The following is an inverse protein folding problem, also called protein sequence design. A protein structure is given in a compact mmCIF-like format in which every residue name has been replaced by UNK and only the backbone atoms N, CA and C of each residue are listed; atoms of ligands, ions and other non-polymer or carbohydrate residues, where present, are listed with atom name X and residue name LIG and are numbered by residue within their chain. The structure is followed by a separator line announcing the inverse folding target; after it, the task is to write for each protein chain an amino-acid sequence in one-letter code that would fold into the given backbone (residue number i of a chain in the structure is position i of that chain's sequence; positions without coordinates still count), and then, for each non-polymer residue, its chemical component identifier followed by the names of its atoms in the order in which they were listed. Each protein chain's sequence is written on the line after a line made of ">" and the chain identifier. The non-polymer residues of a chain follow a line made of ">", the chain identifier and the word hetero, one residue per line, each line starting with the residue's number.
data_IF_538011037026
#
_entry.id   IF_538011037026
#
_cell.length_a   1.000
_cell.length_b   1.000
_cell.length_c   1.000
_cell.angle_alpha   90.00
_cell.angle_beta   90.00
_cell.angle_gamma   90.00
#
_symmetry.space_group_name_H-M   'P 1'
#
loop_
_entity.id
_entity.type
_entity.pdbx_description
1 polymer ?
#
# COMPACT_ATOMS: atom_id res chain seq x y z
N UNK A 1 24.78 17.09 1.33
CA UNK A 1 23.89 17.45 0.13
C UNK A 1 23.26 18.45 0.88
N UNK A 2 22.80 19.81 0.32
CA UNK A 2 22.28 21.08 0.85
C UNK A 2 20.86 20.68 0.57
N UNK A 3 19.94 20.62 0.77
CA UNK A 3 18.92 20.17 0.52
C UNK A 3 17.60 21.42 1.18
N UNK A 4 17.38 22.38 0.30
CA UNK A 4 16.66 23.88 0.52
C UNK A 4 15.49 23.35 0.53
N UNK A 5 14.88 23.02 1.74
CA UNK A 5 13.37 22.68 2.14
C UNK A 5 12.48 24.50 2.01
N UNK A 6 11.06 24.01 1.39
CA UNK A 6 10.29 25.16 1.74
C UNK A 6 10.20 25.14 3.54
N UNK A 7 9.62 25.81 3.87
CA UNK A 7 9.27 26.36 5.80
C UNK A 7 7.88 25.59 5.65
N UNK A 8 6.97 25.43 4.86
CA UNK A 8 5.99 24.63 5.21
C UNK A 8 6.08 23.23 5.23
N UNK A 9 6.95 22.45 4.14
CA UNK A 9 7.63 21.36 4.14
C UNK A 9 8.90 20.67 5.93
N UNK A 10 9.07 22.18 6.04
CA UNK A 10 10.21 21.73 7.42
C UNK A 10 9.07 21.40 8.61
N UNK A 11 8.11 21.80 8.83
CA UNK A 11 7.16 22.06 9.83
C UNK A 11 6.81 20.33 10.10
N UNK A 12 6.42 20.43 8.81
CA UNK A 12 5.93 18.49 8.36
C UNK A 12 6.20 17.85 8.79
N UNK A 13 8.12 17.69 8.16
CA UNK A 13 8.97 17.02 8.27
C UNK A 13 9.48 16.46 10.08
N UNK A 14 9.65 17.85 10.32
CA UNK A 14 10.16 17.73 11.58
C UNK A 14 8.92 16.98 12.93
N UNK A 15 7.62 17.30 12.90
CA UNK A 15 6.79 16.38 12.89
C UNK A 15 6.59 15.09 12.55
N UNK A 16 6.97 14.49 11.46
CA UNK A 16 6.98 13.21 11.43
C UNK A 16 8.48 12.50 11.74
N UNK A 17 9.49 13.15 11.84
CA UNK A 17 10.68 12.86 12.75
C UNK A 17 10.22 12.70 13.82
N UNK A 18 9.55 13.34 14.69
CA UNK A 18 9.33 13.30 16.23
C UNK A 18 8.61 11.92 15.94
N UNK A 19 7.65 11.39 15.47
CA UNK A 19 6.44 10.62 15.66
C UNK A 19 7.34 9.17 14.96
N UNK A 20 8.24 9.10 13.70
CA UNK A 20 8.92 7.91 13.81
C UNK A 20 10.21 7.49 14.44
N UNK A 21 10.63 8.47 15.72
CA UNK A 21 11.59 8.19 16.73
C UNK A 21 12.79 8.55 15.97
N UNK A 22 13.16 9.27 14.98
CA UNK A 22 14.34 9.99 14.42
C UNK A 22 14.66 11.00 15.16
N UNK A 23 16.21 10.84 15.40
CA UNK A 23 16.61 12.25 15.86
C UNK A 23 17.16 13.46 15.65
N UNK A 24 16.90 13.59 13.84
CA UNK A 24 17.47 14.25 13.16
C UNK A 24 16.44 14.75 11.49
N UNK A 25 15.75 15.83 11.49
CA UNK A 25 14.88 15.59 10.57
C UNK A 25 16.23 15.10 9.17
N UNK A 26 17.00 14.90 8.81
CA UNK A 26 18.27 15.09 8.19
C UNK A 26 18.97 13.23 7.94
N UNK A 27 18.50 12.25 9.29
CA UNK A 27 18.23 11.12 9.48
C UNK A 27 17.07 10.74 8.87
N UNK A 28 16.06 11.23 9.25
CA UNK A 28 14.67 10.64 8.77
C UNK A 28 14.53 10.99 6.66
N UNK A 29 14.79 12.16 6.65
CA UNK A 29 15.29 11.94 4.95
C UNK A 29 16.23 11.19 4.68
N UNK A 30 17.20 10.69 4.87
CA UNK A 30 18.01 9.82 4.40
C UNK A 30 17.31 8.61 4.70
N UNK A 31 16.83 8.40 6.15
CA UNK A 31 16.00 6.88 6.04
C UNK A 31 14.88 6.81 4.85
N UNK A 32 14.54 8.00 4.52
CA UNK A 32 12.84 8.17 3.42
C UNK A 32 13.54 8.05 1.75
N UNK A 33 14.85 8.28 1.87
CA UNK A 33 15.28 7.98 0.39
C UNK A 33 16.32 6.99 0.18
N UNK A 34 16.56 6.40 1.36
CA UNK A 34 17.10 4.78 1.68
C UNK A 34 15.96 3.91 1.57
N UNK A 35 15.22 4.29 1.56
CA UNK A 35 13.47 3.55 1.50
C UNK A 35 12.47 3.54 0.16
N UNK A 36 12.71 2.81 -1.20
CA UNK A 36 11.72 3.22 -2.25
C UNK A 36 10.49 2.66 -1.54
N UNK A 37 10.00 1.91 -0.76
CA UNK A 37 9.33 0.89 -0.15
C UNK A 37 8.13 2.04 1.31
N UNK A 38 9.22 3.35 1.76
CA UNK A 38 8.13 4.63 2.43
C UNK A 38 7.21 5.32 1.43
N UNK A 39 7.61 5.73 0.13
CA UNK A 39 6.87 6.09 -0.86
C UNK A 39 5.37 5.21 -1.32
N UNK A 40 5.17 4.42 -0.72
CA UNK A 40 3.82 2.91 -1.28
C UNK A 40 3.14 3.28 -0.41
N UNK A 41 3.02 4.43 0.69
CA UNK A 41 1.86 5.05 1.28
C UNK A 41 0.67 5.84 0.22
N UNK A 42 0.93 6.85 -1.13
CA UNK A 42 0.04 7.19 -1.68
C UNK A 42 0.56 7.43 -3.45
N UNK A 43 1.11 6.42 -3.62
CA UNK A 43 1.51 6.32 -5.27
C UNK A 43 0.87 4.66 -5.98
N UNK A 44 0.44 5.14 -6.89
CA UNK A 44 -0.14 3.83 -7.78
C UNK A 44 0.91 2.15 -6.94
N UNK A 45 2.05 2.74 -7.15
CA UNK A 45 3.23 1.21 -6.18
C UNK A 45 2.39 0.95 -5.33
N UNK A 46 1.76 1.26 -4.27
CA UNK A 46 1.10 1.36 -2.64
C UNK A 46 0.14 -0.17 -3.34
N UNK A 47 -0.75 0.10 -4.10
CA UNK A 47 -2.22 -1.12 -4.67
C UNK A 47 -0.93 -2.22 -4.62
N UNK A 48 0.14 -2.71 -4.32
CA UNK A 48 0.66 -3.74 -4.65
C UNK A 48 1.08 -4.02 -5.88
N UNK A 49 1.30 -3.03 -6.94
CA UNK A 49 1.47 -3.61 -8.47
C UNK A 49 2.81 -3.26 -8.96
N UNK A 50 3.60 -3.74 -8.77
CA UNK A 50 4.97 -3.67 -9.16
C UNK A 50 5.00 -2.73 -10.30
N UNK A 51 4.17 -2.67 -11.10
CA UNK A 51 4.53 -1.53 -12.29
C UNK A 51 3.34 -0.71 -13.16
N UNK A 52 3.17 0.17 -13.55
CA UNK A 52 1.74 0.74 -14.13
C UNK A 52 1.09 -0.45 -15.30
N UNK A 53 2.04 -0.71 -16.54
CA UNK A 53 1.49 -2.49 -17.31
C UNK A 53 0.70 -3.60 -16.08
N UNK A 54 1.55 -3.53 -15.38
CA UNK A 54 0.75 -4.89 -14.64
C UNK A 54 -0.37 -4.43 -13.72
N UNK A 55 -0.75 -2.90 -13.49
CA UNK A 55 -2.21 -2.89 -13.36
C UNK A 55 -2.95 -2.76 -14.14
N UNK A 56 -2.57 -2.38 -15.61
CA UNK A 56 -3.04 -2.05 -16.52
C UNK A 56 -3.80 -3.55 -17.35
N UNK A 57 -2.99 -4.54 -16.77
CA UNK A 57 -2.89 -6.03 -17.46
C UNK A 57 -4.23 -6.47 -16.56
N UNK A 58 -4.16 -6.60 -15.40
CA UNK A 58 -5.05 -6.85 -14.22
C UNK A 58 -6.62 -6.12 -14.39
N UNK A 59 -6.67 -5.26 -14.64
CA UNK A 59 -7.29 -3.87 -15.05
C UNK A 59 -8.47 -4.95 -16.55
N UNK A 60 -7.40 -4.71 -17.29
CA UNK A 60 -8.39 -5.56 -18.71
C UNK A 60 -8.92 -6.57 -18.57
N UNK A 61 -8.07 -7.39 -17.80
CA UNK A 61 -8.25 -9.06 -17.42
C UNK A 61 -9.95 -8.87 -16.59
N UNK A 62 -10.30 -7.81 -15.53
CA UNK A 62 -11.14 -7.56 -14.67
C UNK A 62 -12.52 -7.86 -15.77
N UNK A 63 -12.03 -6.57 -17.18
CA UNK A 63 -13.61 -6.37 -17.88
C UNK A 63 -14.02 -7.61 -18.55
N UNK A 64 -13.21 -9.21 -18.66
CA UNK A 64 -13.74 -9.95 -18.98
C UNK A 64 -13.66 -11.18 -17.91
N UNK A 65 -13.60 -10.70 -16.42
CA UNK A 65 -14.25 -11.35 -15.43
C UNK A 65 -15.77 -11.83 -15.18
N UNK A 66 -16.36 -11.42 -16.42
CA UNK A 66 -17.64 -11.55 -15.99
C UNK A 66 -19.03 -10.19 -15.70
N UNK A 67 -19.70 -10.86 -15.46
CA UNK A 67 -21.21 -9.68 -14.96
C UNK A 67 -20.76 -8.83 -13.68
N UNK A 68 -20.59 -7.67 -13.57
CA UNK A 68 -20.78 -7.31 -12.15
C UNK A 68 -21.35 -7.30 -11.37
N UNK A 69 -21.08 -7.74 -10.19
CA UNK A 69 -21.66 -8.06 -8.93
C UNK A 69 -22.07 -6.93 -8.15
N UNK A 70 -23.02 -6.60 -7.30
CA UNK A 70 -23.33 -5.48 -6.36
C UNK A 70 -22.53 -6.08 -4.85
N UNK A 71 -21.69 -5.12 -4.31
CA UNK A 71 -20.71 -5.99 -3.17
C UNK A 71 -21.80 -4.72 -2.44
N UNK A 72 -22.86 -5.93 -1.76
CA UNK A 72 -23.56 -5.43 -0.50
C UNK A 72 -23.25 -6.37 0.29
N UNK A 73 -23.20 -5.56 2.01
CA UNK A 73 -22.74 -6.26 3.78
C UNK A 73 -22.59 -7.78 3.44
N UNK A 74 -23.84 -8.42 3.08
CA UNK A 74 -24.12 -9.49 3.09
C UNK A 74 -23.12 -10.27 2.18
N UNK A 75 -22.82 -9.75 1.46
CA UNK A 75 -21.78 -10.78 -0.31
C UNK A 75 -20.29 -10.14 0.28
N UNK A 76 -20.04 -9.52 1.17
CA UNK A 76 -18.74 -9.18 2.31
C UNK A 76 -18.62 -10.09 3.27
N UNK A 77 -19.87 -10.67 3.76
CA UNK A 77 -19.98 -11.36 5.24
C UNK A 77 -20.08 -12.71 4.54
N UNK A 78 -20.27 -13.35 3.60
CA UNK A 78 -20.61 -14.84 2.88
C UNK A 78 -19.04 -14.46 2.24
N UNK A 79 -18.48 -13.83 1.84
CA UNK A 79 -17.06 -14.03 1.28
C UNK A 79 -16.00 -14.55 2.65
N UNK A 80 -16.20 -13.80 3.63
CA UNK A 80 -15.53 -14.23 4.90
C UNK A 80 -15.68 -14.87 5.03
N UNK A 81 -17.02 -15.97 5.42
CA UNK A 81 -16.97 -17.29 5.71
C UNK A 81 -16.67 -18.17 4.73
N UNK A 82 -16.59 -17.94 3.46
CA UNK A 82 -16.27 -18.59 2.47
C UNK A 82 -14.70 -18.57 1.97
N UNK A 83 -14.09 -17.78 2.91
CA UNK A 83 -12.40 -17.75 3.05
C UNK A 83 -11.84 -18.33 3.99
N UNK A 84 -12.34 -18.31 4.94
CA UNK A 84 -12.30 -18.72 6.56
C UNK A 84 -12.27 -20.52 6.40
N UNK A 85 -13.67 -21.00 6.02
CA UNK A 85 -14.05 -22.35 5.12
C UNK A 85 -12.56 -22.48 4.92
N UNK A 86 -12.30 -22.16 3.54
CA UNK A 86 -11.14 -22.53 2.36
C UNK A 86 -9.33 -22.68 2.96
N UNK A 87 -9.35 -21.67 4.36
CA UNK A 87 -8.40 -21.58 4.75
C UNK A 87 -7.71 -22.65 5.78
N UNK A 88 -9.66 -22.94 6.47
CA UNK A 88 -9.69 -24.23 7.40
C UNK A 88 -9.37 -25.74 6.91
N UNK A 89 -9.53 -25.66 5.75
CA UNK A 89 -10.06 -26.78 4.50
C UNK A 89 -8.23 -27.46 3.81
N UNK A 90 -7.27 -26.50 4.22
CA UNK A 90 -6.15 -26.29 3.21
C UNK A 90 -5.04 -26.96 4.29
N UNK A 91 -4.92 -28.56 4.06
CA UNK A 91 -4.25 -29.48 5.10
C UNK A 91 -2.65 -28.15 4.97
N UNK A 92 -1.79 -27.57 5.92
CA UNK A 92 -0.46 -27.58 5.79
C UNK A 92 0.17 -28.29 5.20
N UNK A 93 0.51 -27.95 3.62
CA UNK A 93 1.39 -29.42 2.76
C UNK A 93 3.16 -28.85 3.13
N UNK A 94 3.29 -29.96 3.68
CA UNK A 94 4.96 -29.98 4.23
C UNK A 94 5.89 -29.21 3.60
#
# INVERSE_FOLDING_TARGET
>A
MTITLPDELKDELERKTRSAGFATVSEYVCWLVQRPEAQEDMTPEALGFASPAELETKLLASLTSGPPVRATPEFWNELRQASIARAASKPEQP
#
